data_IF_224618322351
#
_entry.id   IF_224618322351
#
_cell.length_a   1.000
_cell.length_b   1.000
_cell.length_c   1.000
_cell.angle_alpha   90.00
_cell.angle_beta   90.00
_cell.angle_gamma   90.00
#
_symmetry.space_group_name_H-M   'P 1'
#
loop_
_entity.id
_entity.type
_entity.pdbx_description
1 polymer ?
#
# COMPACT_ATOMS: atom_id res chain seq x y z
N UNK A 1 -8.03 2.19 20.00
CA UNK A 1 -6.95 3.02 19.09
C UNK A 1 -6.78 3.68 18.31
N UNK A 2 -6.44 4.85 17.49
CA UNK A 2 -6.91 6.27 16.63
C UNK A 2 -6.04 7.26 17.16
N UNK A 3 -5.33 7.50 18.35
CA UNK A 3 -4.63 8.54 18.68
C UNK A 3 -3.30 8.88 18.05
N UNK A 4 -3.03 8.00 16.98
CA UNK A 4 -1.70 8.44 15.89
C UNK A 4 -2.06 8.00 14.35
N UNK A 5 -1.42 8.46 13.57
CA UNK A 5 -1.62 7.72 12.34
C UNK A 5 -0.61 6.29 12.42
N UNK A 6 -0.90 5.81 11.37
CA UNK A 6 0.27 4.32 11.16
C UNK A 6 0.94 4.56 9.69
N UNK A 7 2.10 4.10 9.31
CA UNK A 7 2.62 3.92 8.49
C UNK A 7 2.94 2.36 8.38
N UNK A 8 2.93 2.39 7.31
CA UNK A 8 3.29 0.91 6.47
C UNK A 8 2.33 0.18 5.72
N UNK A 9 2.09 -0.78 5.38
CA UNK A 9 3.14 -1.98 5.89
C UNK A 9 3.53 -3.32 5.28
N UNK A 10 3.46 -2.96 3.62
CA UNK A 10 3.16 -3.47 2.51
C UNK A 10 4.37 -4.70 2.35
N UNK A 11 4.54 -6.09 2.87
CA UNK A 11 5.97 -6.70 2.30
C UNK A 11 7.01 -6.15 0.90
N UNK A 12 7.64 -5.66 1.34
CA UNK A 12 8.34 -5.75 -0.52
C UNK A 12 8.84 -6.69 -1.24
N UNK A 13 8.67 -8.14 -0.92
CA UNK A 13 8.72 -8.77 -1.78
C UNK A 13 7.30 -9.01 -2.53
N UNK A 14 5.97 -8.34 -2.37
CA UNK A 14 5.19 -8.16 -2.58
C UNK A 14 5.95 -7.51 -4.61
N UNK A 15 6.84 -6.80 -4.74
CA UNK A 15 7.38 -6.13 -5.48
C UNK A 15 7.66 -6.71 -6.95
N UNK A 16 8.08 -8.03 -6.37
CA UNK A 16 8.37 -9.57 -7.34
C UNK A 16 7.47 -10.11 -7.86
N UNK A 17 6.06 -9.81 -7.95
CA UNK A 17 5.17 -10.19 -8.29
C UNK A 17 4.20 -9.38 -9.62
N UNK A 18 3.33 -10.12 -10.26
CA UNK A 18 3.23 -9.49 -11.60
C UNK A 18 2.56 -8.19 -11.06
N UNK A 19 2.32 -7.03 -12.33
CA UNK A 19 1.27 -5.83 -11.85
C UNK A 19 -0.03 -6.38 -11.69
N UNK A 20 -0.65 -7.00 -11.68
CA UNK A 20 -1.82 -7.37 -11.15
C UNK A 20 -1.81 -7.73 -9.49
N UNK A 21 -0.56 -8.39 -9.13
CA UNK A 21 -0.61 -8.72 -7.61
C UNK A 21 -0.18 -7.47 -6.96
N UNK A 22 0.34 -6.93 -7.52
CA UNK A 22 0.84 -5.39 -6.95
C UNK A 22 -0.39 -4.81 -7.03
N UNK A 23 -1.04 -4.52 -7.57
CA UNK A 23 -2.50 -3.86 -7.45
C UNK A 23 -3.19 -4.42 -6.38
N UNK A 24 -3.11 -5.91 -6.31
CA UNK A 24 -4.59 -6.63 -5.44
C UNK A 24 -4.27 -6.03 -3.58
N UNK A 25 -2.67 -6.53 -3.83
CA UNK A 25 -2.37 -6.32 -2.44
C UNK A 25 -1.62 -5.09 -2.07
N UNK A 26 -1.72 -3.99 -2.85
CA UNK A 26 -2.16 -2.32 -2.56
C UNK A 26 -3.61 -2.21 -2.17
N UNK A 27 -4.22 -2.35 -2.64
CA UNK A 27 -5.79 -2.48 -2.16
C UNK A 27 -6.10 -3.39 -1.17
N UNK A 28 -5.40 -4.11 -1.02
CA UNK A 28 -6.16 -4.95 0.26
C UNK A 28 -5.44 -4.85 1.38
N UNK A 29 -4.09 -4.09 1.59
CA UNK A 29 -3.84 -3.05 2.86
C UNK A 29 -4.35 -2.17 2.80
N UNK A 30 -4.72 -0.78 1.87
CA UNK A 30 -5.66 -0.18 1.92
C UNK A 30 -6.87 -0.12 2.47
N UNK A 31 -7.36 -1.04 2.25
CA UNK A 31 -8.84 -1.69 2.85
C UNK A 31 -8.87 -2.35 4.54
N UNK A 32 -7.61 -3.43 4.26
CA UNK A 32 -7.50 -3.75 5.61
C UNK A 32 -7.55 -2.61 6.80
N UNK A 33 -6.84 -1.10 6.19
CA UNK A 33 -6.59 -0.31 7.21
C UNK A 33 -8.19 0.16 7.37
N UNK A 34 -8.73 0.99 6.41
CA UNK A 34 -10.28 1.48 6.30
C UNK A 34 -10.85 0.73 7.18
N UNK A 35 -10.97 -0.89 7.24
CA UNK A 35 -12.46 -1.69 7.62
C UNK A 35 -11.77 -2.08 9.12
N UNK A 36 -10.05 -1.58 9.82
CA UNK A 36 -9.95 -1.55 11.03
C UNK A 36 -10.35 0.04 11.77
N UNK A 37 -10.02 0.93 10.66
CA UNK A 37 -10.56 2.12 11.18
C UNK A 37 -12.32 3.00 10.84
N UNK A 38 -13.15 1.69 10.77
CA UNK A 38 -14.57 2.40 11.09
C UNK A 38 -14.82 2.80 9.19
N UNK A 39 -14.13 2.45 8.40
CA UNK A 39 -14.10 2.60 6.76
C UNK A 39 -13.54 3.90 6.08
N UNK A 40 -12.82 4.42 7.89
CA UNK A 40 -11.86 5.85 7.14
C UNK A 40 -10.41 5.44 6.83
N UNK A 41 -10.38 6.02 5.43
CA UNK A 41 -8.89 6.05 4.87
C UNK A 41 -7.89 7.25 5.73
N UNK A 42 -8.21 7.86 6.38
CA UNK A 42 -7.43 9.15 7.03
C UNK A 42 -6.50 8.46 8.43
N UNK A 43 -5.42 8.82 8.51
CA UNK A 43 -4.57 8.88 9.28
C UNK A 43 -3.48 7.36 8.93
N UNK A 44 -3.21 7.12 7.70
CA UNK A 44 -2.99 6.11 6.92
C UNK A 44 -1.59 6.66 6.02
N UNK A 45 -0.45 6.59 6.52
CA UNK A 45 0.57 7.06 5.20
C UNK A 45 1.10 5.20 4.84
N UNK A 46 0.53 4.84 3.51
CA UNK A 46 1.11 3.64 3.16
C UNK A 46 2.66 3.56 2.91
N UNK A 47 3.36 2.82 3.11
CA UNK A 47 4.99 2.33 2.98
C UNK A 47 4.78 0.91 2.42
N UNK A 48 6.46 0.66 2.95
CA UNK A 48 6.86 -1.31 2.77
C UNK A 48 6.85 -1.22 4.00
N UNK A 49 7.17 -2.44 4.95
CA UNK A 49 7.59 -3.10 5.81
C UNK A 49 8.96 -2.66 5.80
N UNK A 50 9.81 -2.63 5.32
CA UNK A 50 11.31 -2.67 4.79
C UNK A 50 11.68 -1.78 3.99
N UNK A 51 12.94 -1.64 3.85
CA UNK A 51 13.43 -1.28 2.48
C UNK A 51 13.68 -2.32 1.25
N UNK A 52 13.38 -1.65 0.10
CA UNK A 52 13.32 -2.33 -1.17
C UNK A 52 14.59 -2.53 -1.56
N UNK A 53 15.56 -3.59 -2.29
CA UNK A 53 15.89 -4.27 -2.70
C UNK A 53 16.51 -3.97 -3.86
N UNK A 54 18.02 -3.38 -3.81
CA UNK A 54 18.51 -2.79 -5.32
C UNK A 54 18.13 -4.02 -6.53
N UNK A 55 17.78 -4.70 -6.40
CA UNK A 55 17.18 -5.41 -8.18
C UNK A 55 16.08 -5.66 -8.11
N UNK A 56 14.62 -4.90 -7.17
CA UNK A 56 13.60 -4.48 -8.09
C UNK A 56 13.37 -3.69 -9.09
N UNK A 57 12.80 -3.67 -9.70
CA UNK A 57 11.99 -3.19 -10.93
C UNK A 57 11.36 -2.03 -10.46
N UNK A 58 12.03 -1.22 -10.90
CA UNK A 58 11.38 0.14 -10.99
C UNK A 58 10.09 0.75 -11.55
N UNK A 59 9.09 0.00 -12.29
CA UNK A 59 8.30 -0.14 -12.97
C UNK A 59 7.09 -0.79 -12.43
N UNK A 60 7.83 -1.97 -11.26
CA UNK A 60 6.75 -2.51 -10.08
C UNK A 60 6.09 -1.41 -9.37
N UNK A 61 7.66 -0.57 -8.68
CA UNK A 61 7.31 0.51 -7.86
C UNK A 61 6.73 1.33 -8.46
N UNK A 62 6.22 1.84 -9.98
CA UNK A 62 5.74 2.54 -10.17
C UNK A 62 4.32 2.00 -10.32
N UNK A 63 3.88 0.60 -10.60
CA UNK A 63 2.64 0.48 -10.72
C UNK A 63 1.92 0.21 -9.34
N UNK A 64 2.90 0.21 -8.02
CA UNK A 64 2.13 -0.21 -6.51
C UNK A 64 1.92 1.75 -6.28
N UNK A 65 2.58 2.49 -6.75
CA UNK A 65 2.94 4.25 -5.91
C UNK A 65 0.94 4.47 -6.78
N UNK A 66 1.14 4.50 -8.49
CA UNK A 66 -0.22 4.54 -9.11
C UNK A 66 -1.53 3.64 -8.37
N UNK A 67 -1.74 2.69 -8.40
CA UNK A 67 -2.20 1.29 -7.73
C UNK A 67 -3.00 2.07 -6.20
N UNK A 68 -1.83 2.73 -5.51
CA UNK A 68 -2.10 3.46 -4.60
C UNK A 68 -3.05 4.37 -4.32
N UNK A 69 -2.34 5.58 -5.07
CA UNK A 69 -2.80 7.01 -5.55
C UNK A 69 -4.48 6.29 -5.88
N UNK A 70 -4.85 5.36 -6.97
CA UNK A 70 -5.75 5.43 -7.59
C UNK A 70 -6.75 4.64 -6.43
N UNK A 71 -6.43 3.95 -6.05
CA UNK A 71 -7.49 3.36 -5.21
C UNK A 71 -7.69 4.23 -4.01
N UNK A 72 -6.97 4.78 -3.12
CA UNK A 72 -7.33 5.48 -1.98
C UNK A 72 -7.85 6.91 -2.17
N UNK A 73 -8.03 7.25 -4.06
CA UNK A 73 -8.60 8.37 -4.01
C UNK A 73 -10.20 8.80 -3.56
N UNK A 74 -10.53 10.26 -3.46
CA UNK A 74 -11.71 10.46 -2.42
C UNK A 74 -12.36 11.09 -3.13
N UNK A 75 -13.60 11.13 -3.63
CA UNK A 75 -14.34 12.37 -3.86
C UNK A 75 -14.99 13.67 -3.46
#
# INVERSE_FOLDING_TARGET
>A
GGKVALQGNLDPATLYASPEVIRAEAARALDDYAGANGGSRDGHVFNLGHGMSPDMDPEHVRVLVDAVHQHSRRD
#
